data_IF_224060654293
#
_entry.id   IF_224060654293
#
_cell.length_a   1.000
_cell.length_b   1.000
_cell.length_c   1.000
_cell.angle_alpha   90.00
_cell.angle_beta   90.00
_cell.angle_gamma   90.00
#
_symmetry.space_group_name_H-M   'P 1'
#
loop_
_entity.id
_entity.type
_entity.pdbx_description
1 polymer ?
#
# COMPACT_ATOMS: atom_id res chain seq x y z
N UNK A 1 -21.51 9.36 7.85
CA UNK A 1 -20.05 9.31 7.12
C UNK A 1 -19.19 8.29 6.40
N UNK A 2 -19.08 8.76 5.20
CA UNK A 2 -18.57 7.92 4.48
C UNK A 2 -17.10 7.03 5.22
N UNK A 3 -17.24 5.84 5.15
CA UNK A 3 -15.60 5.79 4.94
C UNK A 3 -14.65 5.91 4.28
N UNK A 4 -13.33 6.18 5.01
CA UNK A 4 -12.25 7.04 4.38
C UNK A 4 -11.87 5.80 3.19
N UNK A 5 -11.84 4.74 3.81
CA UNK A 5 -11.80 3.35 2.61
C UNK A 5 -12.80 3.38 1.29
N UNK A 6 -13.72 3.44 1.64
CA UNK A 6 -14.80 3.55 0.48
C UNK A 6 -14.82 4.88 -0.51
N UNK A 7 -14.48 6.25 0.59
CA UNK A 7 -14.02 7.37 -0.47
C UNK A 7 -12.63 6.97 -1.29
N UNK A 8 -11.69 6.45 -0.74
CA UNK A 8 -10.71 6.26 -1.60
C UNK A 8 -10.58 5.00 -3.00
N UNK A 9 -11.32 3.99 -2.34
CA UNK A 9 -12.03 3.48 -3.42
C UNK A 9 -12.99 4.37 -4.95
N UNK A 10 -13.44 4.84 -4.50
CA UNK A 10 -14.11 5.33 -5.17
C UNK A 10 -13.24 6.95 -6.21
N UNK A 11 -12.59 7.31 -5.90
CA UNK A 11 -11.42 8.03 -6.19
C UNK A 11 -10.69 7.16 -7.29
N UNK A 12 -9.93 5.91 -6.69
CA UNK A 12 -9.39 5.13 -7.62
C UNK A 12 -10.41 4.64 -8.68
N UNK A 13 -11.05 4.61 -8.41
CA UNK A 13 -12.04 3.86 -9.66
C UNK A 13 -12.21 5.06 -10.85
N UNK A 14 -11.93 6.69 -10.10
CA UNK A 14 -12.05 7.74 -11.49
C UNK A 14 -10.28 7.93 -12.35
N UNK A 15 -9.48 7.65 -10.95
CA UNK A 15 -7.80 7.69 -11.28
C UNK A 15 -7.36 6.83 -10.96
N UNK A 16 -6.85 5.25 -11.58
CA UNK A 16 -6.58 4.00 -11.38
C UNK A 16 -4.84 3.75 -11.46
N UNK A 17 -4.47 5.05 -11.77
CA UNK A 17 -3.03 5.56 -12.19
C UNK A 17 -2.39 6.64 -11.02
N UNK A 18 -3.22 6.76 -9.85
CA UNK A 18 -2.76 7.82 -9.24
C UNK A 18 -2.22 7.12 -7.68
N UNK A 19 -0.97 7.09 -7.75
CA UNK A 19 0.25 7.03 -7.04
C UNK A 19 0.01 7.31 -4.88
N UNK A 20 -0.88 8.04 -4.79
CA UNK A 20 -0.94 8.63 -3.65
C UNK A 20 -2.53 7.98 -3.43
N UNK A 21 -3.54 7.53 -4.61
CA UNK A 21 -5.01 7.45 -3.85
C UNK A 21 -4.15 5.66 -3.36
N UNK A 22 -3.47 5.36 -3.79
CA UNK A 22 -3.54 3.68 -3.68
C UNK A 22 -2.73 3.53 -2.57
N UNK A 23 -1.11 4.43 -2.10
CA UNK A 23 -1.13 4.63 -1.04
C UNK A 23 -1.59 5.07 -0.31
N UNK A 24 -1.96 5.55 -0.25
CA UNK A 24 -3.51 5.97 1.01
C UNK A 24 -4.55 5.29 1.30
N UNK A 25 -4.75 4.36 0.73
CA UNK A 25 -5.82 3.52 0.93
C UNK A 25 -5.05 2.78 1.72
N UNK A 26 -3.59 2.08 1.22
CA UNK A 26 -2.90 0.72 1.84
C UNK A 26 -2.54 1.52 3.37
N UNK A 27 -2.89 3.35 3.32
CA UNK A 27 -2.28 3.35 4.37
C UNK A 27 -3.74 3.28 5.44
N UNK A 28 -4.62 3.30 5.36
CA UNK A 28 -6.35 2.72 5.57
C UNK A 28 -6.57 1.45 6.11
N UNK A 29 -5.87 0.77 5.46
CA UNK A 29 -5.77 -0.72 5.83
C UNK A 29 -5.24 -1.17 6.59
N UNK A 30 -3.34 -0.65 6.58
CA UNK A 30 -2.83 -0.96 7.83
C UNK A 30 -3.21 -0.41 8.88
N UNK A 31 -3.65 1.04 9.24
CA UNK A 31 -4.87 1.73 10.14
C UNK A 31 -5.39 0.40 10.92
N UNK A 32 -5.91 0.10 9.76
CA UNK A 32 -7.16 -1.17 10.55
C UNK A 32 -6.49 -2.58 10.55
N UNK A 33 -5.25 -2.75 10.33
CA UNK A 33 -4.85 -4.15 10.67
C UNK A 33 -4.76 -4.81 9.66
N UNK A 34 -5.49 -4.46 8.40
CA UNK A 34 -5.86 -5.23 7.44
C UNK A 34 -4.89 -5.50 6.26
N UNK A 35 -3.67 -5.68 7.28
CA UNK A 35 -2.20 -5.71 6.14
C UNK A 35 -2.00 -6.72 5.01
N UNK A 36 -2.52 -7.30 4.82
CA UNK A 36 -2.87 -7.79 3.30
C UNK A 36 -3.48 -6.77 2.00
N UNK A 37 -4.17 -6.35 2.58
CA UNK A 37 -5.04 -5.54 1.77
C UNK A 37 -3.73 -4.29 1.74
N UNK A 38 -3.48 -3.61 2.33
CA UNK A 38 -2.40 -2.73 2.59
C UNK A 38 -1.07 -3.12 1.85
N UNK A 39 -0.57 -4.24 2.20
CA UNK A 39 0.18 -4.56 0.54
C UNK A 39 -0.21 -4.70 -0.75
N UNK A 40 -1.02 -4.74 -0.90
CA UNK A 40 -2.07 -4.93 -2.60
C UNK A 40 -2.11 -3.55 -2.77
N UNK A 41 -2.35 -2.69 -1.82
CA UNK A 41 -2.51 -1.22 -2.19
C UNK A 41 -1.21 -0.62 -2.66
N UNK A 42 -0.02 -0.84 -1.32
CA UNK A 42 1.63 -0.42 -1.91
C UNK A 42 2.17 -1.02 -2.56
N UNK A 43 1.75 -2.69 -3.57
CA UNK A 43 2.23 -2.81 -4.48
C UNK A 43 1.74 -2.48 -6.03
N UNK A 44 0.33 -1.65 -6.28
CA UNK A 44 -0.26 -1.17 -6.82
C UNK A 44 0.60 0.23 -7.18
N UNK A 45 0.70 1.25 -5.88
CA UNK A 45 1.38 2.14 -5.99
C UNK A 45 3.08 1.86 -6.56
N UNK A 46 3.76 1.16 -6.18
CA UNK A 46 4.99 0.72 -7.05
C UNK A 46 4.53 0.75 -8.24
N UNK A 47 3.88 -0.34 -8.79
CA UNK A 47 3.56 -0.86 -9.68
C UNK A 47 3.46 0.37 -10.80
N UNK A 48 2.36 1.62 -10.49
CA UNK A 48 2.45 2.94 -11.25
C UNK A 48 3.64 3.96 -10.74
N UNK A 49 4.56 4.48 -9.84
CA UNK A 49 5.48 4.43 -9.89
C UNK A 49 6.88 3.84 -9.14
N UNK A 50 7.28 3.29 -9.44
CA UNK A 50 8.87 2.09 -9.36
C UNK A 50 9.65 2.77 -7.66
N UNK A 51 9.50 4.81 -8.49
CA UNK A 51 10.65 5.04 -7.47
C UNK A 51 9.96 5.83 -6.06
N UNK A 52 8.67 5.80 -5.89
CA UNK A 52 8.12 5.93 -4.77
C UNK A 52 8.24 5.21 -3.45
N UNK A 53 9.45 5.59 -3.20
CA UNK A 53 10.22 4.98 -1.79
C UNK A 53 9.14 4.56 -0.65
N UNK A 54 8.63 5.67 -0.36
CA UNK A 54 7.11 5.56 0.85
C UNK A 54 6.59 4.24 0.86
N UNK A 55 5.87 3.73 -0.50
CA UNK A 55 5.24 2.68 -0.34
C UNK A 55 6.22 1.25 -0.60
N UNK A 56 7.19 0.94 -0.57
CA UNK A 56 8.24 -0.05 -0.53
C UNK A 56 8.41 -0.38 0.92
N UNK A 57 8.23 1.06 1.53
CA UNK A 57 8.51 1.09 3.03
C UNK A 57 7.89 0.49 3.94
N UNK A 58 6.03 1.33 3.70
CA UNK A 58 5.20 0.85 4.66
C UNK A 58 4.68 -0.79 3.69
N UNK A 59 5.08 -1.26 2.37
CA UNK A 59 4.91 -2.41 2.58
C UNK A 59 5.09 -3.47 2.96
N UNK A 60 6.43 -3.21 3.18
CA UNK A 60 7.53 -4.23 4.15
C UNK A 60 7.23 -3.82 5.63
N UNK A 61 6.84 -2.92 6.03
CA UNK A 61 6.06 -2.91 7.44
C UNK A 61 5.00 -3.33 7.81
N UNK A 62 3.97 -3.41 6.69
CA UNK A 62 2.78 -4.16 6.50
C UNK A 62 3.18 -6.03 6.65
N UNK A 63 3.63 -6.25 5.62
CA UNK A 63 4.07 -7.78 5.41
C UNK A 63 4.92 -8.02 6.79
N UNK A 64 5.95 -7.27 7.51
CA UNK A 64 6.74 -7.47 8.72
C UNK A 64 5.18 -7.58 9.93
N UNK A 65 4.63 -7.28 9.90
CA UNK A 65 3.10 -7.00 10.84
C UNK A 65 2.28 -8.41 10.70
N UNK A 66 2.27 -8.42 9.21
CA UNK A 66 1.47 -9.65 9.18
C UNK A 66 2.17 -11.14 9.24
N UNK A 67 3.41 -11.04 9.51
CA UNK A 67 4.54 -12.13 9.91
C UNK A 67 5.58 -12.70 8.73
N UNK A 68 4.89 -12.14 7.70
CA UNK A 68 5.80 -12.44 6.31
C UNK A 68 7.01 -11.94 6.12
N UNK A 69 7.93 -12.04 6.91
CA UNK A 69 9.50 -11.81 7.08
C UNK A 69 9.97 -11.45 5.62
N UNK A 70 10.21 -12.60 5.15
CA UNK A 70 11.06 -13.18 3.96
C UNK A 70 10.54 -12.05 2.89
N UNK A 71 8.95 -11.77 2.65
CA UNK A 71 8.59 -11.01 1.45
C UNK A 71 8.59 -9.66 1.97
N UNK A 72 8.56 -9.54 3.58
CA UNK A 72 9.35 -7.91 3.95
C UNK A 72 10.59 -7.49 3.20
N UNK A 73 11.69 -8.38 3.41
CA UNK A 73 12.97 -8.41 2.90
C UNK A 73 13.40 -8.02 1.54
N UNK A 74 12.69 -9.02 0.76
CA UNK A 74 12.27 -8.81 -0.84
C UNK A 74 11.93 -6.90 -1.03
N UNK A 75 10.84 -7.05 -0.35
CA UNK A 75 10.07 -5.50 -0.34
C UNK A 75 11.20 -4.03 -0.48
N UNK A 76 11.92 -4.23 1.01
CA UNK A 76 12.88 -3.50 1.28
C UNK A 76 13.88 -2.79 0.39
N UNK A 77 14.51 -4.58 -0.20
CA UNK A 77 15.64 -4.50 -0.71
C UNK A 77 15.64 -4.33 -2.10
N UNK A 78 14.01 -4.30 -3.12
CA UNK A 78 13.46 -3.66 -4.13
C UNK A 78 13.46 -2.17 -4.16
N UNK A 79 13.37 -1.34 -2.91
CA UNK A 79 13.21 0.03 -2.74
C UNK A 79 14.29 0.90 -2.48
N UNK A 80 15.50 0.17 -2.33
CA UNK A 80 16.46 0.88 -2.24
C UNK A 80 17.38 0.72 -3.62
#
# INVERSE_FOLDING_TARGET
MADRITTLQAMIAKSPGDVFLHYSLGMEYAAGGQFDAAVTEFRQAIAIDATYVPAYVEAGKSLRSAGRLGEAREIFAAGL
#
